data_IF_702782569616
#
_entry.id   IF_702782569616
#
_cell.length_a   1.000
_cell.length_b   1.000
_cell.length_c   1.000
_cell.angle_alpha   90.00
_cell.angle_beta   90.00
_cell.angle_gamma   90.00
#
_symmetry.space_group_name_H-M   'P 1'
#
loop_
_entity.id
_entity.type
_entity.pdbx_description
1 polymer ?
#
# COMPACT_ATOMS: atom_id res chain seq x y z
N UNK A 1 -9.72 14.99 -7.78
CA UNK A 1 -10.41 14.94 -6.33
C UNK A 1 -11.67 15.54 -6.41
N UNK A 2 -12.41 15.44 -5.44
CA UNK A 2 -13.89 16.25 -4.97
C UNK A 2 -13.23 16.29 -3.72
N UNK A 3 -13.54 17.91 -3.62
CA UNK A 3 -13.26 18.70 -2.10
C UNK A 3 -14.23 19.16 -1.44
N UNK A 4 -14.15 18.63 -0.46
CA UNK A 4 -15.16 18.91 0.79
C UNK A 4 -14.23 19.91 1.60
N UNK A 5 -14.92 21.13 1.56
CA UNK A 5 -14.13 22.12 2.97
C UNK A 5 -12.86 22.42 2.39
N UNK A 6 -12.13 22.12 1.68
CA UNK A 6 -10.89 21.82 1.22
C UNK A 6 -9.88 19.92 1.71
N UNK A 7 -10.92 19.45 2.19
CA UNK A 7 -10.39 18.22 2.46
C UNK A 7 -10.67 17.47 1.50
N UNK A 8 -9.80 16.13 0.60
CA UNK A 8 -9.77 15.27 -0.11
C UNK A 8 -11.44 14.09 0.53
N UNK A 9 -11.93 14.38 -0.89
CA UNK A 9 -13.24 13.67 -0.30
C UNK A 9 -13.42 12.46 -2.05
N UNK A 10 -13.76 11.29 -2.07
CA UNK A 10 -14.22 10.86 -2.91
C UNK A 10 -13.35 10.34 -4.47
N UNK A 11 -13.57 9.59 -4.93
CA UNK A 11 -12.02 8.92 -6.34
C UNK A 11 -11.11 9.65 -6.84
N UNK A 12 -10.17 10.13 -6.53
CA UNK A 12 -9.08 10.68 -7.66
C UNK A 12 -7.74 10.49 -7.51
N UNK A 13 -7.13 11.67 -7.75
CA UNK A 13 -5.55 11.44 -7.57
C UNK A 13 -5.07 12.43 -7.11
N UNK A 14 -4.54 11.83 -5.49
CA UNK A 14 -3.65 13.12 -4.85
C UNK A 14 -1.99 13.05 -4.73
N UNK A 15 -1.63 14.34 -5.02
CA UNK A 15 -0.49 14.88 -4.89
C UNK A 15 -0.01 14.83 -3.61
N UNK A 16 0.62 13.99 -2.97
CA UNK A 16 1.11 15.05 -1.29
C UNK A 16 2.35 15.70 -1.81
N UNK A 17 2.88 16.43 -0.35
CA UNK A 17 3.88 17.76 -0.34
C UNK A 17 5.40 16.81 -0.11
N UNK A 18 5.39 15.41 0.29
CA UNK A 18 6.20 14.24 0.63
C UNK A 18 6.67 14.00 -1.16
N UNK A 19 6.46 13.70 -2.08
CA UNK A 19 6.27 13.12 -3.19
C UNK A 19 5.33 11.81 -3.03
N UNK A 20 4.19 11.66 -2.24
CA UNK A 20 3.52 10.56 -2.76
C UNK A 20 2.54 10.72 -3.54
N UNK A 21 1.94 10.07 -4.65
CA UNK A 21 0.98 9.83 -5.20
C UNK A 21 0.18 8.76 -5.09
N UNK A 22 -1.49 9.60 -4.90
CA UNK A 22 -2.52 7.77 -4.35
C UNK A 22 -3.65 8.56 -5.10
N UNK A 23 -4.03 7.61 -6.12
CA UNK A 23 -5.06 6.92 -6.57
C UNK A 23 -5.56 6.17 -5.86
N UNK A 24 -7.22 6.46 -5.54
CA UNK A 24 -8.10 5.99 -4.94
C UNK A 24 -9.26 6.77 -4.58
N UNK A 25 -10.30 6.71 -3.11
CA UNK A 25 -11.07 6.70 -2.84
C UNK A 25 -10.30 7.37 -1.29
N UNK A 26 -10.48 8.84 -0.98
CA UNK A 26 -10.21 9.22 0.55
C UNK A 26 -11.36 9.65 0.94
N UNK A 27 -12.03 9.39 2.23
CA UNK A 27 -13.05 10.02 3.28
C UNK A 27 -12.28 11.08 4.67
N UNK A 28 -12.61 12.02 4.45
CA UNK A 28 -12.14 12.97 5.38
C UNK A 28 -10.82 12.97 5.51
N UNK A 29 -9.93 13.38 4.04
CA UNK A 29 -8.58 13.41 4.14
C UNK A 29 -7.63 11.81 4.04
N UNK A 30 -8.37 10.69 4.64
CA UNK A 30 -7.79 9.57 4.56
C UNK A 30 -8.38 8.83 3.71
N UNK A 31 -7.11 8.04 3.00
CA UNK A 31 -7.16 6.72 1.87
C UNK A 31 -8.42 5.74 2.98
N UNK A 32 -9.44 5.27 1.98
CA UNK A 32 -10.36 3.81 2.24
C UNK A 32 -10.66 3.32 0.99
N UNK A 33 -10.89 1.96 0.98
CA UNK A 33 -11.23 1.16 0.17
C UNK A 33 -9.65 0.64 -0.68
N UNK A 34 -10.50 0.22 -1.65
CA UNK A 34 -9.21 0.02 -2.91
C UNK A 34 -8.05 1.53 -3.47
N UNK A 35 -7.14 1.73 -3.74
CA UNK A 35 -6.34 2.22 -3.96
C UNK A 35 -4.83 2.24 -4.46
N UNK A 36 -4.05 2.94 -4.77
CA UNK A 36 -2.59 3.28 -5.30
C UNK A 36 -1.67 3.77 -4.79
N UNK A 37 -0.79 3.44 -3.78
CA UNK A 37 -0.02 4.58 -3.59
C UNK A 37 1.61 4.17 -4.07
N UNK A 38 1.92 5.41 -4.79
CA UNK A 38 3.38 5.36 -5.42
C UNK A 38 4.02 6.19 -4.18
N UNK A 39 5.14 5.48 -4.04
CA UNK A 39 6.91 6.26 -3.32
C UNK A 39 7.60 7.24 -4.81
N UNK A 40 8.15 8.29 -3.96
CA UNK A 40 8.90 8.81 -4.80
C UNK A 40 10.21 8.08 -5.14
N UNK A 41 10.57 6.95 -4.24
CA UNK A 41 11.45 6.18 -4.83
C UNK A 41 11.33 5.16 -5.93
N UNK A 42 10.16 5.15 -6.32
CA UNK A 42 9.54 4.14 -7.35
C UNK A 42 8.89 2.97 -6.58
N UNK A 43 8.93 3.21 -5.37
CA UNK A 43 7.71 2.09 -5.02
C UNK A 43 6.65 1.99 -4.86
N UNK A 44 5.55 0.81 -4.67
CA UNK A 44 4.08 0.93 -4.67
C UNK A 44 3.71 0.08 -4.07
N UNK A 45 2.61 0.74 -2.93
CA UNK A 45 1.21 -0.30 -2.91
C UNK A 45 0.34 -0.23 -3.82
N UNK A 46 -0.36 -1.57 -3.77
CA UNK A 46 -1.77 -1.87 -4.47
C UNK A 46 -2.54 -2.16 -3.86
N UNK A 47 -3.66 -1.92 -3.01
CA UNK A 47 -5.14 -2.96 -2.47
C UNK A 47 -5.33 -1.96 -1.67
N UNK A 48 -5.83 -2.92 -0.51
CA UNK A 48 -7.14 -2.13 0.25
C UNK A 48 -6.43 -1.08 1.55
N UNK A 49 -6.86 -0.17 1.60
CA UNK A 49 -6.85 1.58 2.76
C UNK A 49 -7.80 1.45 3.78
N UNK A 50 -7.21 1.49 5.13
CA UNK A 50 -8.44 1.29 6.13
C UNK A 50 -7.79 2.91 6.64
N UNK A 51 -8.57 3.59 7.51
CA UNK A 51 -7.92 5.32 7.89
C UNK A 51 -6.89 5.63 7.13
N UNK A 52 -6.20 5.73 5.98
CA UNK A 52 -5.41 6.62 5.61
C UNK A 52 -3.43 5.32 5.56
N UNK A 53 -4.26 3.76 6.27
CA UNK A 53 -3.18 2.92 6.03
C UNK A 53 -3.43 1.92 5.28
N UNK A 54 -2.56 1.59 4.73
CA UNK A 54 -2.13 0.40 4.10
C UNK A 54 -2.38 -1.25 5.20
N UNK A 55 -4.01 -1.65 4.85
CA UNK A 55 -4.87 -2.68 5.49
C UNK A 55 -5.55 -3.70 4.82
N UNK A 56 -5.21 -4.94 5.18
CA UNK A 56 -5.77 -6.23 4.64
C UNK A 56 -5.01 -6.13 3.18
N UNK A 57 -6.10 -7.59 2.48
CA UNK A 57 -5.04 -7.78 1.12
C UNK A 57 -4.60 -6.63 0.26
N UNK A 58 -3.64 -6.80 -0.52
CA UNK A 58 -2.77 -6.00 -1.19
C UNK A 58 -1.46 -6.58 -1.78
N UNK A 59 -0.70 -6.00 -2.41
CA UNK A 59 0.69 -5.96 -3.12
C UNK A 59 1.49 -4.50 -3.11
N UNK A 60 2.93 -5.09 -2.75
CA UNK A 60 3.75 -3.91 -1.85
C UNK A 60 4.60 -4.53 -3.03
N UNK A 61 5.40 -3.25 -3.85
CA UNK A 61 6.38 -3.41 -4.53
C UNK A 61 7.58 -2.38 -4.36
N UNK A 62 9.06 -2.99 -3.84
CA UNK A 62 9.61 -2.03 -3.62
C UNK A 62 10.47 -1.62 -4.49
N UNK A 63 11.36 -0.51 -4.31
CA UNK A 63 11.97 0.09 -5.26
C UNK A 63 12.99 -0.67 -5.70
N UNK A 64 13.68 -1.80 -4.98
CA UNK A 64 14.86 -3.04 -5.14
C UNK A 64 13.78 -3.61 -6.38
N UNK A 65 12.71 -3.93 -6.27
CA UNK A 65 12.13 -4.44 -7.70
C UNK A 65 11.20 -6.06 -6.35
N UNK A 66 11.13 -5.89 -5.25
CA UNK A 66 10.70 -7.08 -4.26
C UNK A 66 9.51 -6.78 -3.90
N UNK A 67 8.81 -8.03 -4.49
CA UNK A 67 6.85 -7.59 -4.59
C UNK A 67 6.43 -8.54 -3.16
N UNK A 68 5.46 -8.12 -2.52
CA UNK A 68 4.83 -8.97 -1.32
C UNK A 68 3.70 -9.02 -1.55
N UNK A 69 3.16 -9.71 -1.69
CA UNK A 69 1.69 -10.02 -1.62
C UNK A 69 1.23 -10.70 -0.88
N UNK A 70 -0.04 -10.31 -0.31
CA UNK A 70 -0.50 -11.01 1.46
C UNK A 70 -1.63 -9.93 1.98
N UNK A 71 -1.65 -10.30 3.23
CA UNK A 71 -2.58 -9.35 4.14
C UNK A 71 -1.67 -8.22 4.78
N UNK A 72 -2.32 -6.91 4.95
CA UNK A 72 -1.26 -5.60 5.42
C UNK A 72 -2.01 -5.36 7.09
N UNK A 73 -0.57 -4.96 7.79
CA UNK A 73 -1.48 -4.28 8.77
C UNK A 73 -0.82 -3.25 9.08
N UNK A 74 -1.42 -1.84 9.65
CA UNK A 74 -0.48 -0.55 9.98
C UNK A 74 0.40 -0.52 8.91
N UNK A 75 0.46 -0.90 7.49
CA UNK A 75 1.25 -0.45 6.62
C UNK A 75 2.47 -1.56 6.45
N UNK A 76 2.24 -2.78 7.43
CA UNK A 76 3.33 -3.78 6.91
C UNK A 76 2.59 -4.84 6.74
N UNK A 77 3.64 -5.66 6.30
CA UNK A 77 2.48 -7.32 5.16
C UNK A 77 2.60 -8.18 7.12
N UNK A 78 2.21 -9.01 7.00
CA UNK A 78 1.06 -9.35 8.42
C UNK A 78 0.23 -11.07 7.73
N UNK A 79 0.88 -11.67 8.96
CA UNK A 79 0.41 -13.21 8.66
C UNK A 79 0.95 -13.76 7.43
N UNK A 80 0.41 -15.25 6.48
CA UNK A 80 0.61 -15.28 5.15
C UNK A 80 0.75 -14.54 4.20
N UNK A 81 2.32 -14.60 3.71
CA UNK A 81 2.64 -13.60 2.59
C UNK A 81 3.50 -14.28 1.82
N UNK A 82 3.32 -13.87 0.03
CA UNK A 82 4.35 -14.23 -0.59
C UNK A 82 5.11 -13.73 -1.12
N UNK A 83 6.33 -14.10 -1.37
CA UNK A 83 7.49 -12.59 -1.66
C UNK A 83 8.19 -12.81 -2.79
N UNK A 84 8.38 -12.52 -4.14
CA UNK A 84 8.89 -12.83 -5.14
C UNK A 84 10.42 -11.49 -4.95
N UNK A 85 11.36 -12.40 -5.21
CA UNK A 85 12.04 -12.00 -5.52
C UNK A 85 12.87 -11.06 -7.24
N UNK A 86 13.35 -10.17 -7.52
CA UNK A 86 13.96 -10.35 -8.69
C UNK A 86 14.88 -10.42 -9.16
N UNK A 87 15.31 -10.95 -10.70
CA UNK A 87 14.47 -10.99 -11.97
C UNK A 87 13.22 -11.90 -11.74
N UNK A 88 13.78 -13.32 -11.47
CA UNK A 88 12.72 -14.66 -11.70
C UNK A 88 12.98 -15.74 -10.67
N UNK A 89 12.89 -14.91 -9.08
CA UNK A 89 12.97 -15.78 -7.78
C UNK A 89 11.76 -16.82 -7.79
N UNK A 90 11.95 -17.49 -7.48
CA UNK A 90 10.21 -18.54 -6.86
C UNK A 90 9.49 -17.62 -6.51
N UNK A 91 8.49 -17.91 -6.10
CA UNK A 91 7.62 -17.32 -4.95
C UNK A 91 7.98 -17.81 -3.38
N UNK A 92 8.19 -17.37 -2.56
CA UNK A 92 8.52 -17.90 -1.36
C UNK A 92 7.22 -17.33 -0.26
N UNK A 93 6.76 -18.53 0.42
CA UNK A 93 5.61 -18.29 1.30
C UNK A 93 6.84 -17.53 2.78
N UNK A 94 6.16 -16.62 3.32
CA UNK A 94 6.56 -16.42 4.40
C UNK A 94 5.30 -15.73 5.44
N UNK A 95 5.66 -16.18 6.47
CA UNK A 95 4.47 -15.42 7.56
C UNK A 95 5.68 -14.51 8.37
N UNK A 96 4.44 -13.33 8.47
CA UNK A 96 4.86 -11.78 9.06
C UNK A 96 4.00 -11.56 10.31
N UNK A 97 4.26 -11.51 11.81
CA UNK A 97 4.01 -10.96 12.99
C UNK A 97 3.21 -9.30 12.98
N UNK A 98 2.98 -8.66 13.68
CA UNK A 98 1.90 -7.47 13.83
C UNK A 98 3.25 -6.33 13.60
N UNK A 99 4.45 -6.42 13.50
CA UNK A 99 5.12 -6.02 13.31
C UNK A 99 6.15 -5.58 12.04
N UNK A 100 5.85 -6.57 11.11
CA UNK A 100 6.01 -6.98 9.70
C UNK A 100 7.38 -7.59 9.39
N UNK A 101 8.00 -8.42 10.89
CA UNK A 101 8.67 -9.15 10.83
C UNK A 101 8.34 -11.07 10.53
N UNK A 102 9.63 -10.98 9.67
CA UNK A 102 9.78 -12.26 9.68
C UNK A 102 9.60 -13.29 10.70
N UNK A 103 8.60 -14.66 10.79
CA UNK A 103 8.79 -15.93 11.90
C UNK A 103 9.14 -16.85 11.86
#
# INVERSE_FOLDING_TARGET
GNFEAGVPHGAGEFFHLNGTHFEGVTEFGRAVGEGRLLFPDGAYYKGRFAGGRMEGPGVLVYADKRRVEGNFLNNKPYGECVVYMPPDGEPIEMEFDEHGEPI
#
